data_IF_839463734437
#
_entry.id   IF_839463734437
#
_cell.length_a   1.000
_cell.length_b   1.000
_cell.length_c   1.000
_cell.angle_alpha   90.00
_cell.angle_beta   90.00
_cell.angle_gamma   90.00
#
_symmetry.space_group_name_H-M   'P 1'
#
loop_
_entity.id
_entity.type
_entity.pdbx_description
1 polymer ?
#
# COMPACT_ATOMS: atom_id res chain seq x y z
N UNK A 1 3.43 5.93 3.64
CA UNK A 1 3.74 5.22 3.93
C UNK A 1 3.13 3.58 3.34
N UNK A 2 3.87 2.56 3.00
CA UNK A 2 3.33 1.39 2.90
C UNK A 2 1.90 0.86 4.04
N UNK A 3 2.37 0.95 4.98
CA UNK A 3 1.63 0.21 6.69
C UNK A 3 0.39 1.46 6.60
N UNK A 4 0.13 2.76 6.32
CA UNK A 4 -1.13 2.99 6.93
C UNK A 4 -0.26 3.72 8.51
N UNK A 5 -1.34 4.83 9.30
CA UNK A 5 -0.98 5.10 10.49
C UNK A 5 -1.19 3.83 11.41
N UNK A 6 -2.79 3.71 11.58
CA UNK A 6 -3.40 2.60 11.87
C UNK A 6 -3.53 1.06 11.56
N UNK A 7 -3.93 0.13 12.08
CA UNK A 7 -4.31 -1.24 11.73
C UNK A 7 -6.32 -1.23 11.56
N UNK A 8 -6.53 -2.05 11.56
CA UNK A 8 -7.97 -1.97 11.25
C UNK A 8 -9.16 -2.11 12.50
N UNK A 9 -7.86 -2.47 14.04
CA UNK A 9 -8.57 -2.35 15.16
C UNK A 9 -8.15 -0.94 15.61
N UNK A 10 -7.37 -0.01 14.72
CA UNK A 10 -6.98 1.01 15.43
C UNK A 10 -5.60 1.46 16.28
N UNK A 11 -5.17 0.49 16.12
CA UNK A 11 -3.51 0.01 16.80
C UNK A 11 -2.68 0.90 15.96
N UNK A 12 -1.74 1.87 16.76
CA UNK A 12 -0.60 1.89 15.73
C UNK A 12 0.41 1.46 15.29
N UNK A 13 0.35 1.37 13.86
CA UNK A 13 1.63 0.55 13.04
C UNK A 13 2.82 1.15 13.26
N UNK A 14 3.19 2.26 13.69
CA UNK A 14 4.51 2.32 13.87
C UNK A 14 4.30 3.67 14.60
N UNK A 15 5.76 3.70 15.69
CA UNK A 15 5.35 5.34 16.08
C UNK A 15 6.84 6.52 15.70
N UNK A 16 6.65 7.51 16.01
CA UNK A 16 7.52 8.12 15.87
C UNK A 16 8.75 7.83 16.20
N UNK A 17 9.33 7.28 17.08
CA UNK A 17 10.52 6.75 17.12
C UNK A 17 11.34 6.11 16.64
N UNK A 18 10.37 5.00 15.84
CA UNK A 18 10.39 3.99 14.55
C UNK A 18 10.98 4.76 13.05
N UNK A 19 10.30 5.89 12.77
CA UNK A 19 10.41 6.72 11.85
C UNK A 19 11.92 7.01 11.86
N UNK A 20 12.83 7.69 13.34
CA UNK A 20 13.65 8.24 13.45
C UNK A 20 15.21 6.71 13.49
N UNK A 21 14.44 6.12 13.68
CA UNK A 21 15.13 4.77 13.21
C UNK A 21 15.74 4.33 12.09
N UNK A 22 14.26 4.14 11.31
CA UNK A 22 14.20 4.00 9.83
C UNK A 22 15.36 5.31 8.98
N UNK A 23 14.96 6.46 9.71
CA UNK A 23 15.48 7.61 8.76
C UNK A 23 16.74 7.43 9.00
N UNK A 24 17.17 6.67 10.12
CA UNK A 24 19.01 6.67 10.33
C UNK A 24 19.64 5.37 9.23
N UNK A 25 18.96 4.72 8.90
CA UNK A 25 19.30 3.61 7.83
C UNK A 25 19.34 4.26 6.35
N UNK A 26 18.55 5.47 6.33
CA UNK A 26 18.96 6.39 5.10
C UNK A 26 20.20 7.26 5.29
N UNK A 27 20.73 7.64 6.27
CA UNK A 27 21.91 8.62 6.00
C UNK A 27 22.92 8.02 5.34
N UNK A 28 23.30 8.95 4.40
CA UNK A 28 25.14 8.60 3.88
C UNK A 28 24.83 8.21 2.14
N UNK A 29 22.79 7.90 2.19
CA UNK A 29 22.47 7.93 0.55
C UNK A 29 22.62 8.90 -0.19
N UNK A 30 23.06 8.86 -1.41
CA UNK A 30 23.29 9.82 -2.35
C UNK A 30 22.52 9.26 -3.99
N UNK A 31 22.67 10.42 -4.80
CA UNK A 31 22.68 9.72 -6.37
C UNK A 31 24.20 10.31 -6.37
N UNK A 32 24.63 10.09 -7.53
CA UNK A 32 25.77 10.36 -8.69
C UNK A 32 25.06 11.53 -9.63
N UNK A 33 26.38 11.45 -10.72
CA UNK A 33 26.47 12.50 -11.94
C UNK A 33 25.63 11.69 -12.84
N UNK A 34 24.93 10.47 -12.62
CA UNK A 34 24.47 9.63 -13.68
C UNK A 34 22.84 9.33 -12.93
N UNK A 35 22.66 9.71 -11.76
CA UNK A 35 21.79 9.35 -10.63
C UNK A 35 21.18 8.13 -10.49
N UNK A 36 22.57 7.68 -10.37
CA UNK A 36 22.52 6.25 -10.02
C UNK A 36 23.00 5.91 -8.55
N UNK A 37 21.91 5.44 -6.90
CA UNK A 37 22.23 5.71 -6.03
C UNK A 37 23.34 4.88 -5.09
N UNK A 38 24.02 5.62 -4.78
CA UNK A 38 25.07 5.08 -3.80
C UNK A 38 25.14 5.68 -2.01
N UNK A 39 25.98 4.96 -1.62
CA UNK A 39 25.92 5.09 -0.14
C UNK A 39 27.73 5.71 0.31
N UNK A 40 27.37 7.03 0.80
CA UNK A 40 28.62 7.36 1.27
C UNK A 40 29.31 7.21 2.71
N UNK A 41 29.65 5.65 2.93
CA UNK A 41 29.53 5.72 4.03
C UNK A 41 30.18 6.49 5.06
N UNK A 42 31.15 7.46 4.87
CA UNK A 42 31.52 8.28 6.10
C UNK A 42 30.52 9.22 6.69
N UNK A 43 29.04 9.42 5.86
CA UNK A 43 28.08 9.99 6.09
C UNK A 43 26.64 9.25 6.50
N UNK A 44 27.08 7.95 6.53
CA UNK A 44 26.31 6.73 6.91
C UNK A 44 26.40 6.79 8.95
N UNK A 45 24.98 6.41 9.22
CA UNK A 45 25.14 6.67 10.78
C UNK A 45 25.52 5.22 10.83
N UNK A 46 26.62 5.15 11.53
CA UNK A 46 27.21 3.74 12.38
C UNK A 46 26.44 3.46 13.59
N UNK A 47 26.07 4.36 14.17
CA UNK A 47 26.24 4.18 15.43
C UNK A 47 25.58 3.37 16.70
N UNK A 48 25.00 3.57 17.57
CA UNK A 48 24.21 2.33 18.54
C UNK A 48 23.18 1.52 17.11
N UNK A 49 22.32 0.56 18.06
CA UNK A 49 21.33 -0.21 17.28
C UNK A 49 20.48 0.34 16.66
N UNK A 50 20.02 0.13 15.57
CA UNK A 50 18.63 0.66 15.00
C UNK A 50 17.40 -0.20 14.94
N UNK A 51 16.83 0.01 16.40
CA UNK A 51 15.48 -0.61 16.53
C UNK A 51 14.35 -0.05 16.12
N UNK A 52 13.13 -1.03 15.81
CA UNK A 52 12.08 -0.61 15.12
C UNK A 52 10.90 -1.45 16.09
N UNK A 53 9.63 -1.05 15.97
CA UNK A 53 8.46 -1.52 16.64
C UNK A 53 8.32 -2.36 18.14
N UNK A 54 9.51 -2.05 18.90
CA UNK A 54 10.38 -1.78 20.62
C UNK A 54 8.49 -1.92 20.91
N UNK A 55 7.89 -0.34 21.01
CA UNK A 55 6.96 -0.13 21.76
C UNK A 55 5.67 -0.68 21.20
N UNK A 56 5.73 -0.94 19.95
CA UNK A 56 4.27 -1.54 18.85
C UNK A 56 4.62 -2.94 19.68
N UNK A 57 5.23 -3.66 20.18
CA UNK A 57 5.21 -5.00 20.25
C UNK A 57 5.24 -5.80 19.44
N UNK A 58 5.25 -5.44 18.20
CA UNK A 58 5.25 -6.34 16.72
C UNK A 58 5.87 -7.63 16.92
N UNK A 59 7.19 -7.34 16.83
CA UNK A 59 8.12 -8.03 16.87
C UNK A 59 8.49 -8.64 18.36
N UNK A 60 7.86 -8.49 19.46
CA UNK A 60 8.25 -9.08 20.59
C UNK A 60 8.30 -7.73 21.21
N UNK A 61 8.84 -7.90 22.69
CA UNK A 61 9.35 -6.50 23.31
C UNK A 61 10.65 -5.68 23.52
N UNK A 62 11.18 -6.58 22.52
CA UNK A 62 12.50 -6.27 22.40
C UNK A 62 12.57 -5.45 20.52
N UNK A 63 11.66 -5.47 20.23
CA UNK A 63 11.62 -4.57 18.28
C UNK A 63 12.24 -5.77 17.99
N UNK A 64 12.57 -5.06 16.72
CA UNK A 64 13.69 -5.55 15.70
C UNK A 64 14.69 -4.75 15.25
N UNK A 65 15.72 -5.21 15.61
CA UNK A 65 17.35 -4.66 15.65
C UNK A 65 17.82 -4.81 13.95
N UNK A 66 17.59 -4.09 13.01
CA UNK A 66 17.68 -4.24 11.65
C UNK A 66 19.25 -4.06 11.18
N UNK A 67 19.90 -3.20 11.96
CA UNK A 67 21.36 -2.73 12.19
C UNK A 67 21.95 -4.42 11.68
N UNK A 68 21.88 -5.22 13.14
CA UNK A 68 22.82 -6.74 13.06
C UNK A 68 22.13 -7.73 12.13
N UNK A 69 21.06 -7.42 11.45
CA UNK A 69 20.50 -8.09 10.42
C UNK A 69 21.45 -8.83 9.17
N UNK A 70 21.99 -7.50 8.83
CA UNK A 70 22.34 -7.23 7.59
C UNK A 70 24.27 -6.80 7.80
N UNK A 71 24.70 -5.74 8.73
CA UNK A 71 25.40 -5.72 9.50
C UNK A 71 26.22 -4.84 8.56
N UNK A 72 25.63 -3.97 7.53
CA UNK A 72 26.18 -3.13 6.51
C UNK A 72 25.15 -1.72 6.32
N UNK A 73 25.94 -0.64 5.89
CA UNK A 73 24.68 0.28 5.94
C UNK A 73 23.86 0.12 4.57
N UNK A 74 24.44 -0.36 3.48
CA UNK A 74 24.07 -0.58 2.38
C UNK A 74 22.19 -2.20 2.62
N UNK A 75 23.05 -3.09 3.32
CA UNK A 75 22.18 -3.74 3.77
C UNK A 75 20.87 -3.20 4.83
N UNK A 76 21.11 -2.17 5.38
CA UNK A 76 20.26 -1.75 6.30
C UNK A 76 19.13 -1.76 5.72
N UNK A 77 19.15 -0.69 4.30
CA UNK A 77 17.75 -0.63 3.76
C UNK A 77 17.09 -2.20 3.55
N UNK A 78 17.42 -2.79 2.77
CA UNK A 78 16.86 -4.30 2.45
C UNK A 78 16.28 -5.27 3.76
N UNK A 79 16.87 -4.41 5.02
CA UNK A 79 16.25 -5.21 6.21
C UNK A 79 15.22 -4.64 6.61
N UNK A 80 15.41 -3.09 7.00
CA UNK A 80 13.99 -2.10 6.77
C UNK A 80 13.09 -2.82 5.70
N UNK A 81 12.86 -2.77 4.76
CA UNK A 81 11.82 -3.19 3.57
C UNK A 81 11.17 -4.61 3.87
N UNK A 82 12.38 -5.21 4.41
CA UNK A 82 11.69 -6.88 4.84
C UNK A 82 10.73 -6.58 5.98
N UNK A 83 11.47 -6.19 7.14
CA UNK A 83 10.58 -6.03 8.26
C UNK A 83 9.21 -5.17 7.86
N UNK A 84 9.31 -3.98 7.06
CA UNK A 84 8.09 -3.67 7.15
C UNK A 84 6.84 -4.47 6.40
N UNK A 85 7.33 -5.21 5.12
CA UNK A 85 6.36 -6.32 4.36
C UNK A 85 6.65 -7.32 5.67
N UNK A 86 7.13 -7.67 6.53
CA UNK A 86 6.62 -8.58 7.77
C UNK A 86 5.22 -7.96 8.46
N UNK A 87 5.38 -6.75 8.34
CA UNK A 87 4.16 -6.15 9.61
C UNK A 87 3.02 -6.65 9.35
N UNK A 88 2.62 -7.19 10.87
CA UNK A 88 0.86 -7.79 10.98
C UNK A 88 0.51 -6.96 11.46
N UNK A 89 -1.01 -6.67 11.45
CA UNK A 89 -2.41 -6.16 12.25
C UNK A 89 -2.57 -7.29 13.44
N UNK A 90 -2.61 -6.75 14.62
CA UNK A 90 -3.19 -7.28 15.80
C UNK A 90 -3.86 -8.93 15.59
N UNK A 91 -4.67 -8.67 14.07
CA UNK A 91 -5.24 -10.31 14.04
C UNK A 91 -4.49 -11.23 13.32
N UNK A 92 -3.17 -10.87 13.44
CA UNK A 92 -1.99 -11.16 12.65
C UNK A 92 -2.01 -11.70 11.14
N UNK A 93 -2.93 -11.03 10.41
CA UNK A 93 -2.69 -10.37 9.15
C UNK A 93 -1.97 -9.34 8.29
N UNK A 94 -1.34 -9.46 7.22
CA UNK A 94 -0.31 -8.19 6.40
C UNK A 94 -0.75 -7.69 6.26
N UNK A 95 0.11 -6.22 7.33
CA UNK A 95 -0.72 -5.04 7.04
C UNK A 95 -0.41 -4.16 5.89
N UNK A 96 0.84 -4.74 4.88
CA UNK A 96 1.31 -3.80 3.75
C UNK A 96 -0.04 -4.47 2.52
N UNK A 97 -0.37 -6.32 3.07
CA UNK A 97 -1.08 -6.43 1.77
C UNK A 97 -2.68 -5.95 2.13
N UNK A 98 -3.16 -5.93 2.79
CA UNK A 98 -4.13 -5.04 3.73
C UNK A 98 -4.58 -4.02 3.02
N UNK A 99 -3.87 -2.67 3.19
CA UNK A 99 -3.66 -1.38 2.94
C UNK A 99 -3.18 -1.68 1.03
N UNK A 100 -2.73 -2.57 0.54
CA UNK A 100 -2.76 -2.60 -1.16
C UNK A 100 -3.93 -2.61 -1.86
N UNK A 101 -4.77 -3.81 -0.80
CA UNK A 101 -5.67 -4.41 -1.27
C UNK A 101 -7.10 -3.55 -1.30
N UNK A 102 -6.89 -2.65 -0.21
CA UNK A 102 -7.92 -1.41 0.25
C UNK A 102 -7.55 -0.63 -0.75
N UNK A 103 -6.59 0.35 -0.72
CA UNK A 103 -6.07 1.31 -1.48
C UNK A 103 -6.42 0.63 -3.29
N UNK A 104 -6.27 -0.30 -3.83
CA UNK A 104 -7.22 -0.64 -4.93
C UNK A 104 -8.50 -0.95 -4.95
N UNK A 105 -8.76 -1.68 -3.85
CA UNK A 105 -10.61 -1.19 -3.76
C UNK A 105 -11.40 0.06 -3.76
N UNK A 106 -10.76 0.75 -2.91
CA UNK A 106 -11.09 2.00 -3.15
C UNK A 106 -11.01 2.94 -4.06
N UNK A 107 -10.14 2.55 -4.83
CA UNK A 107 -9.71 3.36 -6.36
C UNK A 107 -10.81 2.87 -7.71
N UNK A 108 -10.97 1.43 -7.51
CA UNK A 108 -12.15 0.85 -8.73
C UNK A 108 -13.44 0.58 -8.38
N UNK A 109 -13.94 0.56 -6.78
CA UNK A 109 -14.59 0.16 -6.60
C UNK A 109 -15.63 1.03 -5.05
N UNK A 110 -15.46 0.73 -3.96
CA UNK A 110 -16.12 1.70 -3.06
C UNK A 110 -15.34 2.06 -1.89
N UNK A 111 -15.55 3.12 -1.51
CA UNK A 111 -14.61 3.97 -0.51
C UNK A 111 -15.36 3.44 0.78
N UNK A 112 -13.82 3.00 1.94
CA UNK A 112 -14.14 2.31 2.91
C UNK A 112 -14.97 0.79 3.13
N UNK A 113 -14.30 -0.26 1.91
CA UNK A 113 -14.58 -1.22 2.04
C UNK A 113 -14.70 -1.90 3.08
N UNK A 114 -15.42 -2.83 3.76
CA UNK A 114 -15.21 -3.72 4.74
C UNK A 114 -14.27 -4.38 5.02
N UNK A 115 -13.73 -4.83 6.43
CA UNK A 115 -12.41 -5.41 6.54
C UNK A 115 -12.42 -6.69 5.69
N UNK A 116 -13.56 -7.69 5.53
CA UNK A 116 -13.58 -9.17 5.47
C UNK A 116 -13.48 -9.01 3.81
N UNK A 117 -13.91 -7.84 3.05
CA UNK A 117 -13.96 -7.81 1.83
C UNK A 117 -12.96 -8.01 1.09
N UNK A 118 -11.88 -6.84 2.01
CA UNK A 118 -10.55 -6.67 1.98
C UNK A 118 -9.52 -7.62 2.34
N UNK A 119 -9.75 -8.67 2.93
CA UNK A 119 -9.02 -10.09 3.42
C UNK A 119 -9.33 -11.01 2.76
N UNK A 120 -10.59 -10.95 1.69
CA UNK A 120 -10.84 -12.02 0.68
C UNK A 120 -10.30 -11.67 -0.61
N UNK A 121 -9.94 -10.14 -0.55
CA UNK A 121 -9.17 -9.60 -1.53
C UNK A 121 -7.85 -10.08 -2.01
N UNK A 122 -7.09 -10.21 -0.88
CA UNK A 122 -5.70 -10.44 -0.34
C UNK A 122 -5.72 -11.65 -0.24
N UNK A 123 -6.73 -12.71 0.36
CA UNK A 123 -6.75 -13.80 0.59
C UNK A 123 -6.08 -14.66 1.20
N UNK A 124 -5.98 -16.17 0.88
CA UNK A 124 -5.54 -17.36 2.16
C UNK A 124 -4.04 -18.06 1.37
N UNK A 125 -3.55 -19.35 2.01
CA UNK A 125 -2.85 -19.71 1.77
C UNK A 125 -1.60 -19.53 0.74
N UNK A 126 -1.12 -20.28 -0.08
CA UNK A 126 0.56 -19.94 -1.42
C UNK A 126 -0.07 -19.35 -2.48
N UNK A 127 -1.33 -18.98 -2.51
CA UNK A 127 -1.74 -17.76 -3.72
C UNK A 127 -2.14 -16.37 -3.17
N UNK A 128 -1.98 -16.37 -1.48
CA UNK A 128 -2.09 -15.32 -1.32
C UNK A 128 -1.70 -13.76 -1.61
N UNK A 129 -2.12 -13.54 -1.33
CA UNK A 129 -1.20 -11.83 -2.13
C UNK A 129 -0.04 -11.26 -1.16
N UNK A 130 -0.01 -11.84 -0.08
CA UNK A 130 0.85 -11.35 0.71
C UNK A 130 2.11 -12.75 1.02
N UNK A 131 1.78 -13.63 0.19
CA UNK A 131 2.86 -14.77 -0.32
C UNK A 131 3.68 -14.38 -1.55
N UNK A 132 2.06 -14.02 -2.66
CA UNK A 132 3.54 -13.96 -3.83
C UNK A 132 3.96 -12.77 -4.42
N UNK A 133 2.78 -11.70 -3.37
CA UNK A 133 2.95 -9.82 -4.42
C UNK A 133 3.12 -9.73 -5.46
N UNK A 134 1.81 -10.42 -6.17
CA UNK A 134 1.60 -10.68 -7.44
C UNK A 134 0.82 -9.88 -7.81
N UNK A 135 0.31 -9.07 -7.90
CA UNK A 135 -0.93 -6.96 -8.39
C UNK A 135 -1.97 -8.00 -9.32
N UNK A 136 -1.35 -8.46 -10.45
CA UNK A 136 -2.22 -9.20 -11.41
C UNK A 136 -3.20 -10.40 -10.57
N UNK A 137 -2.57 -10.95 -9.62
CA UNK A 137 -3.65 -12.08 -8.61
C UNK A 137 -4.41 -11.00 -7.56
N UNK A 138 -3.67 -10.41 -7.39
CA UNK A 138 -4.84 -9.61 -6.06
C UNK A 138 -6.08 -9.04 -7.40
N UNK A 139 -5.94 -8.10 -8.49
CA UNK A 139 -6.99 -7.55 -9.32
C UNK A 139 -7.99 -8.72 -9.90
N UNK A 140 -6.80 -9.55 -9.76
CA UNK A 140 -8.19 -11.04 -10.60
C UNK A 140 -9.02 -11.02 -9.12
N UNK A 141 -8.50 -11.22 -8.35
CA UNK A 141 -9.57 -11.65 -6.83
C UNK A 141 -10.70 -10.73 -6.83
N UNK A 142 -10.07 -8.92 -6.75
CA UNK A 142 -10.91 -7.98 -6.88
C UNK A 142 -11.90 -8.12 -7.73
N UNK A 143 -11.56 -8.02 -8.96
CA UNK A 143 -12.35 -8.01 -10.36
C UNK A 143 -13.80 -9.43 -10.59
N UNK A 144 -13.31 -10.61 -9.50
CA UNK A 144 -13.92 -11.26 -9.47
C UNK A 144 -14.73 -11.92 -8.60
N UNK A 145 -14.56 -10.73 -7.18
CA UNK A 145 -15.28 -11.05 -6.09
C UNK A 145 -16.71 -10.60 -6.26
N UNK A 146 -17.84 -11.61 -5.71
CA UNK A 146 -19.37 -10.96 -5.86
C UNK A 146 -19.49 -9.53 -5.04
N UNK A 147 -19.04 -9.22 -4.12
CA UNK A 147 -19.15 -8.56 -3.26
C UNK A 147 -18.57 -6.52 -4.09
N UNK A 148 -17.35 -7.18 -5.14
CA UNK A 148 -17.29 -5.62 -5.70
C UNK A 148 -18.63 -5.45 -6.82
N UNK A 149 -18.91 -6.42 -6.96
CA UNK A 149 -20.11 -6.41 -8.38
C UNK A 149 -22.05 -5.88 -7.64
N UNK A 150 -21.71 -6.18 -6.08
CA UNK A 150 -22.66 -6.29 -5.34
C UNK A 150 -22.92 -5.25 -3.93
N UNK A 151 -21.69 -5.08 -3.54
CA UNK A 151 -21.54 -4.39 -2.38
C UNK A 151 -21.71 -5.31 -1.54
N UNK A 152 -20.29 -5.18 -0.61
CA UNK A 152 -20.30 -5.90 0.27
C UNK A 152 -21.12 -5.25 1.34
N UNK A 153 -22.03 -6.52 1.67
CA UNK A 153 -22.72 -6.56 3.45
C UNK A 153 -24.08 -6.69 3.28
N UNK A 154 -24.84 -6.73 2.15
CA UNK A 154 -26.19 -7.29 2.03
C UNK A 154 -26.80 -8.07 0.91
N UNK A 155 -27.04 -8.78 1.21
CA UNK A 155 -27.68 -9.88 -0.01
C UNK A 155 -28.89 -9.16 -0.63
N UNK A 156 -28.47 -8.99 -1.85
CA UNK A 156 -29.91 -8.05 -2.80
C UNK A 156 -29.55 -6.20 -2.72
N UNK A 157 -28.75 -5.67 -2.04
CA UNK A 157 -28.30 -4.54 -2.45
C UNK A 157 -27.73 -3.99 -3.33
N UNK A 158 -27.48 -3.76 -4.43
CA UNK A 158 -26.69 -2.99 -5.32
C UNK A 158 -26.58 -2.07 -5.00
N UNK A 159 -25.80 -1.62 -3.77
CA UNK A 159 -25.02 -0.38 -3.79
C UNK A 159 -23.68 -0.03 -4.21
N UNK A 160 -23.23 -0.39 -5.45
CA UNK A 160 -22.19 0.19 -6.40
C UNK A 160 -22.75 1.91 -5.75
N UNK A 161 -21.80 2.52 -4.76
CA UNK A 161 -21.30 3.69 -4.48
C UNK A 161 -20.25 3.86 -5.27
N UNK A 162 -19.22 3.50 -6.27
CA UNK A 162 -17.96 4.08 -6.56
C UNK A 162 -18.77 5.49 -7.07
N UNK A 163 -18.26 6.15 -6.55
CA UNK A 163 -17.99 7.50 -6.47
C UNK A 163 -16.68 7.77 -7.94
N UNK A 164 -17.42 7.86 -8.87
CA UNK A 164 -16.71 8.17 -10.23
C UNK A 164 -16.08 9.49 -10.14
N UNK A 165 -15.12 9.21 -10.60
CA UNK A 165 -13.69 10.71 -10.42
C UNK A 165 -14.19 11.54 -10.86
N UNK A 166 -14.57 13.18 -10.86
CA UNK A 166 -15.11 13.85 -11.42
C UNK A 166 -14.81 13.96 -12.68
N UNK A 167 -13.78 13.38 -13.54
CA UNK A 167 -13.62 13.78 -14.88
C UNK A 167 -14.02 12.37 -15.40
N UNK A 168 -14.45 11.24 -14.73
CA UNK A 168 -15.01 10.22 -15.15
C UNK A 168 -16.78 10.21 -15.52
N UNK A 169 -17.29 11.14 -14.38
CA UNK A 169 -18.69 11.37 -14.21
C UNK A 169 -18.80 12.67 -15.17
N UNK A 170 -17.95 13.73 -15.65
CA UNK A 170 -18.34 14.74 -16.36
C UNK A 170 -18.16 13.95 -17.91
N UNK A 171 -16.88 12.86 -18.27
CA UNK A 171 -16.87 12.60 -19.78
C UNK A 171 -18.39 11.61 -19.73
N UNK A 172 -18.80 10.67 -18.75
CA UNK A 172 -19.77 9.61 -18.84
C UNK A 172 -20.97 10.71 -18.99
N UNK A 173 -21.39 11.72 -18.49
CA UNK A 173 -22.42 12.63 -18.61
C UNK A 173 -22.48 12.88 -19.69
N UNK A 174 -21.40 13.80 -20.32
CA UNK A 174 -21.50 14.21 -21.21
C UNK A 174 -21.24 13.23 -23.42
N UNK A 175 -21.12 12.17 -22.81
CA UNK A 175 -21.38 11.01 -24.01
C UNK A 175 -22.65 10.58 -23.70
N UNK A 176 -23.23 10.37 -23.05
CA UNK A 176 -24.65 9.82 -22.50
C UNK A 176 -25.53 11.19 -22.65
N UNK A 177 -25.35 12.34 -22.52
CA UNK A 177 -26.17 13.46 -23.27
C UNK A 177 -25.78 13.49 -24.62
N UNK A 178 -24.77 12.89 -25.21
CA UNK A 178 -24.51 13.52 -26.67
C UNK A 178 -24.18 14.81 -26.89
N UNK A 179 -23.23 15.21 -25.71
CA UNK A 179 -22.72 16.51 -25.78
C UNK A 179 -21.37 16.46 -26.38
N UNK A 180 -21.50 17.34 -27.50
CA UNK A 180 -19.88 17.48 -28.37
C UNK A 180 -19.67 18.81 -27.68
N UNK A 181 -18.31 18.93 -26.65
CA UNK A 181 -17.50 19.88 -26.68
C UNK A 181 -17.19 20.64 -27.97
N UNK A 182 -17.35 22.18 -27.67
CA UNK A 182 -16.78 23.21 -29.02
C UNK A 182 -15.47 23.68 -28.34
N UNK A 183 -14.33 23.47 -28.93
CA UNK A 183 -13.30 23.89 -28.13
C UNK A 183 -11.99 22.90 -28.93
N UNK A 184 -11.19 23.39 -29.11
CA UNK A 184 -9.45 22.76 -29.47
C UNK A 184 -8.96 21.87 -28.45
N UNK A 185 -9.03 22.09 -27.14
CA UNK A 185 -8.51 22.32 -26.00
C UNK A 185 -8.73 20.85 -25.24
N UNK A 186 -10.19 20.31 -26.05
CA UNK A 186 -10.27 18.85 -25.39
C UNK A 186 -9.68 18.33 -26.44
N UNK A 187 -8.66 17.89 -26.46
CA UNK A 187 -7.55 16.40 -26.78
C UNK A 187 -7.90 15.81 -26.17
N UNK A 188 -9.57 15.05 -26.00
CA UNK A 188 -9.48 13.73 -25.91
C UNK A 188 -9.04 13.21 -27.19
N UNK A 189 -7.62 12.19 -26.64
CA UNK A 189 -7.29 11.28 -27.42
C UNK A 189 -8.04 10.69 -28.59
N UNK A 190 -8.06 10.60 -29.72
CA UNK A 190 -8.91 10.58 -30.69
C UNK A 190 -8.69 9.34 -30.98
N UNK A 191 -9.76 8.29 -30.10
CA UNK A 191 -10.22 7.40 -31.11
C UNK A 191 -11.40 7.63 -32.09
N UNK A 192 -10.81 7.49 -33.55
CA UNK A 192 -12.25 7.39 -34.22
C UNK A 192 -13.03 6.11 -33.88
N UNK A 193 -14.70 6.32 -33.39
CA UNK A 193 -15.57 5.01 -32.82
C UNK A 193 -16.55 5.36 -33.94
#
# INVERSE_FOLDING_TARGET
FTLGVKDSAGNDNYTQEDIVQIARAFTGWRYNEKDEPFLRESRHDFGADKVIYETTGQFGPAGVNFTSINGTGAGEIDAVVDVIFQHRDSDNRNTVARRTARRLIEFFGTPNPPIDFVDDVVGTGPDAFDQTWLVSGLLWRLFTHDDFYLGAGAPGVTTHKSIAWPIDYVVTTLRTLKVKPKGKDLLVAGGEY
#
